data_IF_071250099807
#
_entry.id   IF_071250099807
#
_cell.length_a   1.000
_cell.length_b   1.000
_cell.length_c   1.000
_cell.angle_alpha   90.00
_cell.angle_beta   90.00
_cell.angle_gamma   90.00
#
_symmetry.space_group_name_H-M   'P 1'
#
loop_
_entity.id
_entity.type
_entity.pdbx_description
1 polymer ?
#
# COMPACT_ATOMS: atom_id res chain seq x y z
N UNK A 1 5.02 2.04 33.64
CA UNK A 1 5.37 2.75 32.97
C UNK A 1 5.08 2.52 31.19
N UNK A 2 4.35 2.62 30.76
CA UNK A 2 3.85 2.32 29.66
C UNK A 2 3.78 3.03 28.64
N UNK A 3 5.25 3.04 27.95
CA UNK A 3 5.42 3.97 26.21
C UNK A 3 4.27 4.10 25.72
N UNK A 4 3.61 5.13 25.74
CA UNK A 4 2.75 5.49 24.82
C UNK A 4 3.22 5.44 23.12
N UNK A 5 2.82 5.13 22.37
CA UNK A 5 3.26 5.21 20.88
C UNK A 5 2.84 6.96 20.59
N UNK A 6 3.68 7.91 20.53
CA UNK A 6 3.39 8.94 19.79
C UNK A 6 2.61 8.78 18.18
N UNK A 7 1.44 9.58 18.91
CA UNK A 7 0.19 9.53 17.81
C UNK A 7 0.80 10.13 16.70
N UNK A 8 1.39 10.10 15.52
CA UNK A 8 1.55 10.40 14.38
C UNK A 8 0.73 11.19 13.32
N UNK A 9 0.11 12.24 13.76
CA UNK A 9 -0.83 12.60 12.91
C UNK A 9 -0.61 12.75 11.74
N UNK A 10 -1.34 11.87 10.73
CA UNK A 10 -1.06 11.71 9.31
C UNK A 10 -0.92 13.42 8.90
N UNK A 11 -0.27 14.27 7.82
CA UNK A 11 -0.32 15.00 7.17
C UNK A 11 -1.47 15.00 6.26
N UNK A 12 -2.71 15.57 6.69
CA UNK A 12 -3.66 15.40 5.22
C UNK A 12 -3.11 16.70 4.66
N UNK A 13 -3.04 15.63 3.37
CA UNK A 13 -2.33 16.52 1.63
C UNK A 13 -3.40 17.91 1.53
N UNK A 14 -2.96 18.78 1.98
CA UNK A 14 -4.47 20.10 1.69
C UNK A 14 -4.70 19.79 0.42
N UNK A 15 -6.23 19.49 0.28
CA UNK A 15 -6.60 19.19 -1.10
C UNK A 15 -6.28 20.72 -1.99
N UNK A 16 -5.36 20.72 -2.58
CA UNK A 16 -4.86 21.40 -3.61
C UNK A 16 -6.28 21.33 -4.79
N UNK A 17 -7.21 22.44 -4.51
CA UNK A 17 -8.56 22.61 -5.17
C UNK A 17 -8.35 21.52 -6.57
N UNK A 18 -9.25 20.80 -6.30
CA UNK A 18 -9.49 19.62 -7.59
C UNK A 18 -10.58 19.97 -8.19
N UNK A 19 -10.53 20.47 -9.71
CA UNK A 19 -11.05 20.76 -10.92
C UNK A 19 -12.37 20.12 -10.45
N UNK A 20 -13.64 20.11 -10.40
CA UNK A 20 -14.82 19.25 -10.48
C UNK A 20 -14.67 18.65 -12.47
N UNK A 21 -14.03 17.93 -12.68
CA UNK A 21 -14.66 17.10 -13.71
C UNK A 21 -15.76 16.65 -14.06
N UNK A 22 -16.44 17.38 -15.29
CA UNK A 22 -17.67 17.28 -15.72
C UNK A 22 -18.13 15.98 -15.73
N UNK A 23 -19.60 15.41 -15.06
CA UNK A 23 -20.44 14.21 -14.80
C UNK A 23 -20.19 12.99 -15.87
N UNK A 24 -19.32 12.59 -16.12
CA UNK A 24 -19.01 11.34 -17.61
C UNK A 24 -18.33 10.42 -17.32
N UNK A 25 -17.43 10.44 -16.29
CA UNK A 25 -16.13 9.13 -15.76
C UNK A 25 -16.49 8.66 -14.53
N UNK A 26 -17.76 8.11 -14.21
CA UNK A 26 -17.93 7.29 -12.95
C UNK A 26 -17.19 6.38 -13.42
N UNK A 27 -16.02 5.78 -12.54
CA UNK A 27 -15.78 4.46 -12.25
C UNK A 27 -17.16 3.68 -12.60
N UNK A 28 -17.54 2.24 -13.07
CA UNK A 28 -18.70 1.22 -12.66
C UNK A 28 -17.82 0.40 -11.86
N UNK A 29 -15.89 0.19 -11.85
CA UNK A 29 -15.63 -0.81 -11.32
C UNK A 29 -14.95 -0.50 -9.92
N UNK A 30 -15.33 -1.22 -8.87
CA UNK A 30 -14.83 -0.49 -7.42
C UNK A 30 -13.52 -1.28 -7.17
N UNK A 31 -12.38 -0.59 -7.63
CA UNK A 31 -10.90 -0.58 -6.90
C UNK A 31 -11.02 -0.66 -5.10
N UNK A 32 -10.23 -1.78 -4.33
CA UNK A 32 -10.25 -1.51 -3.31
C UNK A 32 -9.15 -0.88 -3.22
N UNK A 33 -8.26 -0.33 -1.87
CA UNK A 33 -7.40 0.28 -1.46
C UNK A 33 -6.87 0.17 0.08
N UNK A 34 -5.94 -0.45 0.35
CA UNK A 34 -5.02 -0.41 1.71
C UNK A 34 -3.82 -0.64 2.00
N UNK A 35 -3.71 0.64 2.66
CA UNK A 35 -2.54 1.31 3.15
C UNK A 35 -2.06 0.95 4.69
N UNK A 36 -1.00 0.50 5.34
CA UNK A 36 -0.22 -0.10 6.12
C UNK A 36 0.94 0.80 6.61
N UNK A 37 1.33 1.39 8.15
CA UNK A 37 2.02 2.11 8.08
C UNK A 37 2.85 1.83 9.47
N UNK A 38 4.19 2.09 9.30
CA UNK A 38 4.75 1.65 10.41
C UNK A 38 4.64 0.13 11.31
N UNK A 39 4.78 -1.03 10.17
CA UNK A 39 4.29 -2.60 10.84
C UNK A 39 5.09 -3.39 10.06
N UNK A 40 6.10 -4.22 10.41
CA UNK A 40 6.96 -5.23 10.12
C UNK A 40 6.35 -6.03 9.05
N UNK A 41 5.15 -6.60 9.08
CA UNK A 41 4.61 -7.21 8.56
C UNK A 41 3.31 -6.11 7.46
N UNK A 42 4.30 -5.16 6.91
CA UNK A 42 3.16 -4.40 6.73
C UNK A 42 2.98 -4.71 5.12
N UNK A 43 3.77 -5.37 4.12
CA UNK A 43 3.57 -5.88 3.02
C UNK A 43 2.47 -7.50 3.02
N UNK A 44 2.67 -8.23 4.16
CA UNK A 44 1.39 -9.05 4.16
C UNK A 44 0.75 -8.90 4.45
N UNK A 45 0.49 -8.05 5.36
CA UNK A 45 -0.86 -7.12 5.53
C UNK A 45 -1.80 -6.94 4.56
N UNK A 46 -0.86 -6.16 3.95
CA UNK A 46 -1.22 -5.37 3.03
C UNK A 46 -1.89 -6.76 1.57
N UNK A 47 -1.13 -7.57 1.12
CA UNK A 47 -1.44 -8.25 0.97
C UNK A 47 -2.68 -9.03 0.48
N UNK A 48 -2.83 -9.44 2.05
CA UNK A 48 -3.73 -10.20 2.72
C UNK A 48 -5.19 -9.18 2.85
N UNK A 49 -4.99 -7.89 2.99
CA UNK A 49 -6.21 -7.22 2.77
C UNK A 49 -7.04 -7.20 1.33
N UNK A 50 -5.52 -6.90 0.49
CA UNK A 50 -6.36 -7.33 -1.11
C UNK A 50 -6.79 -8.70 -1.66
N UNK A 51 -6.26 -9.85 -0.97
CA UNK A 51 -6.82 -10.76 -1.28
C UNK A 51 -8.85 -10.86 -0.70
N UNK A 52 -8.87 -10.27 0.29
CA UNK A 52 -10.07 -9.88 1.44
C UNK A 52 -11.10 -9.10 0.24
N UNK A 53 -10.45 -8.32 -0.10
CA UNK A 53 -11.15 -7.21 -1.48
C UNK A 53 -11.02 -7.50 -2.49
N UNK A 54 -10.56 -8.74 -3.02
CA UNK A 54 -10.51 -9.53 -4.63
C UNK A 54 -11.95 -9.25 -5.11
N UNK A 55 -13.16 -9.55 -4.40
CA UNK A 55 -14.57 -9.31 -4.87
C UNK A 55 -14.79 -7.94 -5.61
N UNK A 56 -13.79 -6.63 -5.57
CA UNK A 56 -14.55 -5.88 -5.98
C UNK A 56 -13.42 -5.04 -6.94
N UNK A 57 -12.52 -5.84 -7.32
CA UNK A 57 -11.69 -6.03 -8.64
C UNK A 57 -10.79 -6.98 -8.80
N UNK A 58 -11.22 -7.78 -9.82
CA UNK A 58 -10.43 -8.87 -10.51
C UNK A 58 -9.43 -8.62 -11.96
N UNK A 59 -9.20 -7.23 -12.35
CA UNK A 59 -8.44 -7.48 -14.08
C UNK A 59 -6.95 -7.23 -13.37
N UNK A 60 -6.49 -6.63 -11.92
CA UNK A 60 -5.68 -6.03 -11.91
C UNK A 60 -5.05 -6.07 -10.08
N UNK A 61 -3.87 -6.48 -9.62
CA UNK A 61 -3.40 -5.72 -8.37
C UNK A 61 -2.26 -5.41 -8.54
N UNK A 62 -1.79 -4.57 -7.58
CA UNK A 62 -0.37 -3.25 -7.09
C UNK A 62 -0.26 -3.67 -5.57
N UNK A 63 0.61 -3.63 -5.37
CA UNK A 63 1.55 -3.41 -4.12
C UNK A 63 2.95 -2.23 -4.17
N UNK A 64 2.68 -1.20 -3.63
CA UNK A 64 3.89 -0.50 -3.36
C UNK A 64 4.63 -0.52 -2.28
N UNK A 65 5.67 -0.35 -1.90
CA UNK A 65 6.71 -0.34 -0.20
C UNK A 65 7.54 1.11 -0.60
N UNK A 66 7.46 1.93 0.32
CA UNK A 66 8.20 2.96 0.60
C UNK A 66 9.20 3.07 1.78
N UNK A 67 10.22 3.43 2.27
CA UNK A 67 11.10 3.11 3.29
C UNK A 67 11.41 4.55 3.91
N UNK A 68 10.66 5.53 3.03
CA UNK A 68 11.03 7.39 2.88
C UNK A 68 12.02 7.75 2.01
N UNK A 69 12.71 7.19 1.36
CA UNK A 69 13.86 7.45 0.26
C UNK A 69 13.43 6.78 -0.90
N UNK A 70 13.05 5.82 -1.12
CA UNK A 70 12.61 5.08 -2.36
C UNK A 70 11.46 4.09 -2.37
N UNK A 71 10.90 3.74 -3.47
CA UNK A 71 9.80 3.35 -3.84
C UNK A 71 9.99 2.24 -4.97
N UNK A 72 9.61 0.88 -4.30
CA UNK A 72 9.04 0.01 -5.11
C UNK A 72 7.90 -0.69 -5.21
N UNK A 73 7.59 -0.74 -6.24
CA UNK A 73 6.20 -1.35 -6.54
C UNK A 73 6.07 -2.86 -7.63
N UNK A 74 5.16 -3.36 -7.27
CA UNK A 74 4.89 -4.64 -8.12
C UNK A 74 3.70 -4.25 -9.01
N UNK A 75 2.97 -4.45 -9.90
CA UNK A 75 1.40 -4.71 -10.36
C UNK A 75 1.45 -5.40 -11.67
N UNK A 76 0.64 -6.16 -11.79
CA UNK A 76 -0.02 -7.26 -13.15
C UNK A 76 -1.29 -6.99 -12.81
N UNK A 77 -1.51 -7.52 -14.52
CA UNK A 77 -3.35 -7.93 -14.73
C UNK A 77 -3.36 -9.38 -13.83
N UNK A 78 -4.50 -9.77 -13.30
CA UNK A 78 -4.78 -11.02 -12.60
C UNK A 78 -5.27 -11.04 -11.16
N UNK A 79 -5.44 -12.04 -10.95
CA UNK A 79 -6.09 -12.01 -8.98
C UNK A 79 -4.93 -12.33 -8.27
N UNK A 80 -5.19 -10.79 -7.35
CA UNK A 80 -4.18 -10.86 -5.93
C UNK A 80 -3.13 -12.21 -5.84
N UNK A 81 -3.73 -13.27 -5.66
CA UNK A 81 -2.32 -14.17 -5.95
C UNK A 81 -1.73 -15.11 -6.66
N UNK A 82 -2.39 -14.75 -8.10
CA UNK A 82 -1.62 -14.87 -9.72
C UNK A 82 0.13 -13.46 -9.43
N UNK A 83 -0.76 -12.27 -9.01
CA UNK A 83 0.13 -11.06 -9.18
C UNK A 83 1.40 -10.94 -7.80
N UNK A 84 1.07 -11.88 -6.92
CA UNK A 84 1.79 -11.87 -5.38
C UNK A 84 2.65 -13.00 -5.11
N UNK A 85 3.12 -13.90 -6.13
CA UNK A 85 4.28 -15.11 -5.60
C UNK A 85 4.75 -14.76 -4.50
N UNK A 86 5.22 -15.84 -3.64
CA UNK A 86 6.03 -15.81 -2.48
C UNK A 86 6.94 -14.67 -2.96
N UNK A 87 7.74 -15.24 -4.11
CA UNK A 87 9.16 -14.78 -4.61
C UNK A 87 9.05 -12.90 -4.56
N UNK A 88 7.83 -12.53 -5.17
CA UNK A 88 7.56 -11.06 -5.46
C UNK A 88 7.62 -10.40 -3.92
N UNK A 89 6.59 -11.35 -3.37
CA UNK A 89 6.51 -10.60 -1.83
C UNK A 89 7.73 -10.32 -1.22
N UNK A 90 8.83 -11.56 -0.92
CA UNK A 90 9.99 -11.11 -0.47
C UNK A 90 10.33 -10.05 -1.15
N UNK A 91 10.52 -9.49 -2.44
CA UNK A 91 11.08 -8.65 -2.49
C UNK A 91 10.92 -7.34 -2.12
N UNK A 92 9.62 -7.10 -2.09
CA UNK A 92 8.93 -6.44 -1.12
C UNK A 92 9.29 -5.98 0.40
N UNK A 93 9.90 -6.98 0.88
CA UNK A 93 9.89 -7.28 2.19
C UNK A 93 11.42 -6.57 2.24
N UNK A 94 12.12 -7.08 1.90
CA UNK A 94 13.51 -6.60 1.00
C UNK A 94 13.69 -5.17 1.85
N UNK A 95 12.91 -4.30 0.79
CA UNK A 95 13.15 -3.04 0.70
C UNK A 95 12.19 -2.61 1.89
N UNK A 96 11.03 -2.77 2.74
CA UNK A 96 10.65 -2.51 3.88
C UNK A 96 11.45 -3.19 5.21
N UNK A 97 12.44 -3.60 4.88
CA UNK A 97 13.00 -3.96 6.46
C UNK A 97 14.79 -3.47 6.09
N UNK A 98 15.01 -2.86 4.98
CA UNK A 98 16.57 -2.11 5.37
C UNK A 98 16.95 -1.70 6.84
N UNK A 99 17.94 -2.29 7.62
CA UNK A 99 17.85 -1.93 8.69
C UNK A 99 19.10 -0.90 9.55
N UNK A 100 19.52 -0.01 8.95
CA UNK A 100 20.47 1.26 8.78
C UNK A 100 19.86 2.05 9.53
N UNK A 101 20.29 1.84 11.12
CA UNK A 101 19.95 3.24 12.22
C UNK A 101 19.22 4.58 11.76
N UNK A 102 18.66 4.91 12.09
CA UNK A 102 17.84 6.46 11.62
C UNK A 102 16.86 6.25 10.38
N UNK A 103 15.58 5.08 10.82
CA UNK A 103 15.22 4.51 9.79
C UNK A 103 13.76 5.56 9.74
N UNK A 104 13.42 6.48 8.19
CA UNK A 104 11.86 6.89 8.50
C UNK A 104 11.04 5.36 8.75
N UNK A 105 9.61 5.95 8.93
CA UNK A 105 8.65 4.77 8.83
C UNK A 105 7.98 4.58 7.26
N UNK A 106 8.31 3.21 7.32
CA UNK A 106 8.33 2.80 5.81
C UNK A 106 6.30 2.29 5.76
N UNK A 107 6.04 2.73 4.69
CA UNK A 107 4.57 2.64 4.16
C UNK A 107 4.40 1.48 3.06
N UNK A 108 3.30 1.10 3.48
CA UNK A 108 3.05 -0.17 1.94
C UNK A 108 1.88 0.56 1.74
N UNK A 109 1.23 0.63 0.50
CA UNK A 109 -0.22 0.53 -0.53
C UNK A 109 -0.53 -0.52 -0.94
N UNK A 110 -2.06 -1.05 -1.37
CA UNK A 110 -1.94 -2.17 -2.23
C UNK A 110 -3.14 -1.38 -2.80
#
# INVERSE_FOLDING_TARGET
>A
MTDTPARFSLPVLSSKKLRPSQPKDQPKEKCGVIGIWNDPEAVRNTYLGLYAQQHRGQEAAGIAVCNGTDIEAIKDAGLVPEVFTERRLRKLEQLQLDENDHRPPSGVIG
#
